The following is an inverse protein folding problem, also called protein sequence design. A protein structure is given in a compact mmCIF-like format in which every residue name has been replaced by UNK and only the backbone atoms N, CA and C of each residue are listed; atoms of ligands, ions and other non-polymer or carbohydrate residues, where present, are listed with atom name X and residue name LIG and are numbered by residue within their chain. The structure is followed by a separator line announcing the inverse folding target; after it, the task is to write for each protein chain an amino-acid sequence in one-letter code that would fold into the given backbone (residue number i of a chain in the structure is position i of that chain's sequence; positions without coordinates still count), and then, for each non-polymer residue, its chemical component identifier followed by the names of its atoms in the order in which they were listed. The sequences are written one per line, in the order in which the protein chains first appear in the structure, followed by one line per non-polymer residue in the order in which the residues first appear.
data_IF_922756503198
#
_entry.id   IF_922756503198
#
_cell.length_a   1.000
_cell.length_b   1.000
_cell.length_c   1.000
_cell.angle_alpha   90.00
_cell.angle_beta   90.00
_cell.angle_gamma   90.00
#
_symmetry.space_group_name_H-M   'P 1'
#
loop_
_entity.id
_entity.type
_entity.pdbx_description
1 polymer ?
#
# COMPACT_ATOMS: atom_id res chain seq x y z
N UNK A 1 -0.76 6.82 -21.13
CA UNK A 1 0.33 6.89 -20.52
C UNK A 1 0.17 6.04 -19.14
N UNK A 2 -0.77 6.83 -18.06
CA UNK A 2 -0.96 6.32 -17.10
C UNK A 2 -1.59 5.09 -16.63
N UNK A 3 -3.19 4.96 -17.39
CA UNK A 3 -3.92 3.56 -17.84
C UNK A 3 -2.93 2.50 -17.97
N UNK A 4 -2.46 2.55 -18.61
CA UNK A 4 -1.53 1.30 -18.83
C UNK A 4 -0.74 0.61 -17.65
N UNK A 5 -0.32 1.66 -16.80
CA UNK A 5 0.81 1.02 -15.69
C UNK A 5 -1.00 0.24 -14.95
N UNK A 6 -1.81 0.66 -14.47
CA UNK A 6 -2.50 0.18 -13.86
C UNK A 6 -2.81 -1.43 -13.42
N UNK A 7 -2.90 -2.34 -14.89
CA UNK A 7 -3.16 -4.12 -14.26
C UNK A 7 -1.70 -3.93 -13.53
N UNK A 8 -0.54 -3.17 -13.89
CA UNK A 8 0.72 -4.02 -13.45
C UNK A 8 0.88 -3.29 -12.15
N UNK A 9 0.45 -1.90 -11.62
CA UNK A 9 0.22 -1.35 -10.39
C UNK A 9 -0.83 -2.36 -9.54
N UNK A 10 -1.57 -2.76 -10.23
CA UNK A 10 -2.58 -4.02 -9.29
C UNK A 10 -2.03 -5.09 -8.95
N UNK A 11 -1.30 -5.87 -10.23
CA UNK A 11 -0.21 -7.49 -9.40
C UNK A 11 0.38 -6.71 -8.45
N UNK A 12 1.36 -6.05 -8.49
CA UNK A 12 2.37 -5.43 -7.09
C UNK A 12 1.97 -5.12 -6.07
N UNK A 13 0.27 -4.69 -5.97
CA UNK A 13 -0.43 -4.34 -4.63
C UNK A 13 -0.71 -5.87 -4.45
N UNK A 14 -1.16 -6.67 -5.34
CA UNK A 14 -1.74 -7.77 -5.09
C UNK A 14 -0.58 -8.99 -4.43
N UNK A 15 0.75 -8.94 -4.44
CA UNK A 15 1.71 -9.84 -3.87
C UNK A 15 2.26 -8.78 -2.87
N UNK A 16 1.93 -7.81 -2.51
CA UNK A 16 2.57 -7.35 -0.82
C UNK A 16 1.52 -8.58 -0.20
N UNK A 17 2.55 -8.19 1.47
CA UNK A 17 2.21 -9.05 2.26
C UNK A 17 0.70 -8.94 2.64
N UNK A 18 -0.06 -9.78 3.29
CA UNK A 18 -1.62 -9.29 3.75
C UNK A 18 -1.57 -8.15 4.24
N UNK A 19 -1.35 -7.77 5.50
CA UNK A 19 -1.12 -6.58 6.34
C UNK A 19 -1.17 -5.42 5.63
N UNK A 20 -0.31 -5.55 4.88
CA UNK A 20 0.31 -4.36 3.80
C UNK A 20 -0.31 -4.05 2.64
N UNK A 21 -0.72 -4.92 1.72
CA UNK A 21 -2.03 -5.15 0.69
C UNK A 21 -3.34 -4.36 1.17
N UNK A 22 -3.84 -5.26 2.94
CA UNK A 22 -4.96 -4.60 3.71
C UNK A 22 -4.72 -3.23 4.16
N UNK A 23 -3.60 -2.82 4.80
CA UNK A 23 -3.29 -1.20 4.93
C UNK A 23 -4.01 -0.70 3.65
N UNK A 24 -3.16 -0.68 2.40
CA UNK A 24 -3.29 0.16 1.22
C UNK A 24 -4.55 0.43 0.49
N UNK A 25 -5.38 -0.89 0.94
CA UNK A 25 -7.00 -1.29 0.29
C UNK A 25 -6.98 -0.21 0.86
N UNK A 26 -7.42 -0.36 2.60
CA UNK A 26 -8.33 0.25 3.63
C UNK A 26 -8.28 1.97 3.26
N UNK A 27 -6.58 2.34 3.47
CA UNK A 27 -6.35 3.62 3.38
C UNK A 27 -6.25 4.26 1.52
N UNK A 28 -6.28 3.79 0.33
CA UNK A 28 -5.75 4.23 -0.37
C UNK A 28 -7.36 4.26 -1.58
N UNK A 29 -8.08 2.87 -1.46
CA UNK A 29 -9.30 2.42 -2.43
C UNK A 29 -10.37 3.05 -1.45
N UNK A 30 -10.49 2.47 0.12
CA UNK A 30 -11.27 2.84 1.16
C UNK A 30 -11.39 4.32 1.39
N UNK A 31 -10.28 4.67 0.90
CA UNK A 31 -9.91 6.35 1.78
C UNK A 31 -10.14 6.54 3.29
N UNK A 32 -10.03 5.53 4.31
CA UNK A 32 -9.46 5.59 5.55
C UNK A 32 -8.28 6.09 6.40
N UNK A 33 -8.82 7.23 6.91
CA UNK A 33 -7.60 7.65 7.75
C UNK A 33 -6.66 6.46 8.44
N UNK A 34 -5.47 6.31 8.49
CA UNK A 34 -4.81 6.03 9.52
C UNK A 34 -5.07 5.96 11.04
N UNK A 35 -6.23 6.65 11.32
CA UNK A 35 -6.59 6.56 13.14
C UNK A 35 -7.68 5.67 13.37
N UNK A 36 -8.79 5.79 11.54
CA UNK A 36 -9.45 4.86 11.69
C UNK A 36 -8.98 3.47 10.96
N UNK A 37 -8.24 3.40 10.15
CA UNK A 37 -7.27 1.92 10.34
C UNK A 37 -7.04 1.37 11.37
N UNK A 38 -6.65 1.86 12.59
CA UNK A 38 -5.92 1.73 13.54
C UNK A 38 -7.17 1.39 14.46
N UNK A 39 -7.97 1.56 14.45
CA UNK A 39 -9.29 1.29 14.85
C UNK A 39 -9.79 0.25 14.56
N UNK A 40 -10.07 -0.01 13.35
CA UNK A 40 -10.64 -0.85 12.31
C UNK A 40 -9.92 -2.33 12.38
N UNK A 41 -8.29 -2.44 12.67
CA UNK A 41 -7.08 -3.75 12.60
C UNK A 41 -7.14 -3.45 14.12
N UNK A 42 -7.26 -2.84 15.43
CA UNK A 42 -7.33 -3.11 16.51
C UNK A 42 -5.26 -2.65 16.89
N UNK A 43 -4.65 -2.06 16.09
CA UNK A 43 -3.66 -1.18 15.96
C UNK A 43 -3.06 0.11 17.01
N UNK A 44 -2.24 -0.05 17.57
CA UNK A 44 -2.09 1.77 17.83
C UNK A 44 -1.80 2.27 16.46
N UNK A 45 -2.05 3.90 16.93
CA UNK A 45 -2.10 4.58 15.63
C UNK A 45 -0.55 4.77 15.17
N UNK A 46 0.51 4.53 15.73
CA UNK A 46 1.90 4.26 15.36
C UNK A 46 1.87 3.27 14.56
N UNK A 47 1.46 2.23 15.42
CA UNK A 47 1.44 0.68 14.21
C UNK A 47 1.00 0.58 13.33
N UNK A 48 -0.26 1.55 13.40
CA UNK A 48 -0.97 1.58 11.58
C UNK A 48 -0.22 2.52 10.75
N UNK A 49 0.27 3.73 11.13
CA UNK A 49 1.22 4.38 10.62
C UNK A 49 2.41 4.07 10.09
N UNK A 50 3.03 3.22 10.71
CA UNK A 50 4.12 2.12 10.70
C UNK A 50 3.85 1.21 8.94
N UNK A 51 2.48 0.79 9.46
CA UNK A 51 2.17 -0.54 8.62
C UNK A 51 2.04 -0.01 7.01
N UNK A 52 1.50 0.91 7.46
CA UNK A 52 0.97 1.83 5.72
C UNK A 52 2.32 2.62 5.02
N UNK A 53 2.84 2.91 6.40
CA UNK A 53 4.76 3.38 5.86
C UNK A 53 5.65 2.03 4.57
N UNK A 54 5.22 1.07 5.47
CA UNK A 54 6.17 -0.07 4.94
C UNK A 54 5.65 -0.43 3.95
N UNK A 55 3.92 -0.70 4.02
CA UNK A 55 3.06 -1.19 2.82
C UNK A 55 3.87 -0.30 1.07
N UNK A 56 4.04 1.31 1.74
CA UNK A 56 4.02 1.79 0.18
C UNK A 56 5.48 2.19 0.01
N UNK A 57 6.45 1.97 1.07
CA UNK A 57 8.34 1.55 0.92
C UNK A 57 7.90 0.25 0.23
N UNK A 58 6.94 -0.89 0.10
CA UNK A 58 7.68 -1.58 -0.14
C UNK A 58 6.96 -1.90 -2.12
N UNK A 59 6.00 -0.93 -2.11
CA UNK A 59 5.24 -1.37 -3.13
C UNK A 59 6.32 0.13 -4.18
N UNK A 60 6.70 0.80 -3.57
CA UNK A 60 8.15 1.92 -4.14
C UNK A 60 8.77 0.47 -5.15
N UNK A 61 9.61 0.19 -4.24
CA UNK A 61 10.60 -0.25 -4.30
C UNK A 61 10.04 -1.50 -5.81
N UNK A 62 9.26 -2.17 -5.83
CA UNK A 62 8.38 -2.99 -6.85
C UNK A 62 8.47 -2.28 -8.16
N UNK A 63 7.97 -0.98 -7.85
CA UNK A 63 8.09 -0.17 -8.78
C UNK A 63 9.17 0.11 -9.50
N UNK A 64 10.54 0.86 -8.69
CA UNK A 64 11.51 0.76 -9.15
C UNK A 64 12.48 -0.61 -9.60
N UNK A 65 11.72 -1.57 -9.32
CA UNK A 65 12.72 -2.66 -9.82
C UNK A 65 12.09 -3.45 -11.00
N UNK A 66 11.24 -3.11 -11.01
CA UNK A 66 10.24 -3.29 -12.67
C UNK A 66 10.52 -2.38 -13.87
N UNK A 67 10.66 -1.06 -13.20
CA UNK A 67 10.55 0.05 -14.24
C UNK A 67 11.62 0.55 -13.56
N UNK A 68 13.08 0.39 -14.76
CA UNK A 68 14.04 1.45 -14.72
C UNK A 68 13.68 2.53 -15.23
N UNK A 69 13.53 3.38 -13.88
CA UNK A 69 13.29 4.80 -14.55
C UNK A 69 14.59 5.94 -14.49
N UNK A 70 14.93 5.87 -15.64
CA UNK A 70 16.07 6.25 -16.08
C UNK A 70 15.80 8.18 -16.49
#
# INVERSE_FOLDING_TARGET
AVKELIPCIKTMVDSLPNDYREALYLTEYEGLTQRELADRLGLSFSGAKSRVQRAREKLKVMLLDCCHFE
#
